data_IF_820559836076
#
_entry.id   IF_820559836076
#
_cell.length_a   1.000
_cell.length_b   1.000
_cell.length_c   1.000
_cell.angle_alpha   90.00
_cell.angle_beta   90.00
_cell.angle_gamma   90.00
#
_symmetry.space_group_name_H-M   'P 1'
#
loop_
_entity.id
_entity.type
_entity.pdbx_description
1 polymer ?
#
# COMPACT_ATOMS: atom_id res chain seq x y z
N UNK A 1 -0.46 -2.30 -42.63
CA UNK A 1 -1.74 -2.07 -42.41
C UNK A 1 -2.22 -1.48 -40.88
N UNK A 2 -2.98 -0.98 -41.66
CA UNK A 2 -3.82 0.24 -40.42
C UNK A 2 -4.71 -0.47 -39.53
N UNK A 3 -4.12 -0.37 -38.83
CA UNK A 3 -5.45 -0.61 -37.32
C UNK A 3 -6.49 0.16 -37.53
N UNK A 4 -7.44 0.15 -37.02
CA UNK A 4 -9.05 0.29 -37.09
C UNK A 4 -9.90 1.62 -35.61
N UNK A 5 -10.10 2.67 -35.89
CA UNK A 5 -9.45 3.51 -34.73
C UNK A 5 -11.00 3.46 -33.87
N UNK A 6 -11.63 1.78 -33.58
CA UNK A 6 -12.69 1.93 -32.58
C UNK A 6 -13.17 0.69 -32.45
N UNK A 7 -12.09 0.27 -31.52
CA UNK A 7 -12.49 -0.68 -30.53
C UNK A 7 -12.60 0.32 -29.22
N UNK A 8 -13.65 0.22 -29.11
CA UNK A 8 -14.53 0.54 -27.58
C UNK A 8 -13.77 -0.99 -26.89
N UNK A 9 -13.18 -0.81 -25.61
CA UNK A 9 -12.61 -1.71 -24.92
C UNK A 9 -13.76 -2.77 -24.26
N UNK A 10 -13.32 -4.21 -24.19
CA UNK A 10 -14.26 -5.13 -23.67
C UNK A 10 -14.43 -4.85 -22.06
N UNK A 11 -15.79 -4.77 -21.63
CA UNK A 11 -15.79 -4.16 -19.95
C UNK A 11 -15.23 -5.83 -19.44
N UNK A 12 -14.63 -4.98 -17.89
CA UNK A 12 -13.97 -5.89 -16.94
C UNK A 12 -14.65 -5.98 -15.96
N UNK A 13 -14.70 -7.04 -15.04
CA UNK A 13 -15.35 -7.32 -14.07
C UNK A 13 -14.15 -6.69 -12.81
N UNK A 14 -12.76 -5.71 -13.07
CA UNK A 14 -12.01 -5.38 -11.71
C UNK A 14 -12.45 -3.89 -11.57
N UNK A 15 -13.74 -3.86 -10.91
CA UNK A 15 -14.29 -2.58 -10.27
C UNK A 15 -13.94 -2.36 -8.99
N UNK A 16 -14.38 -1.14 -8.51
CA UNK A 16 -13.92 -0.81 -7.46
C UNK A 16 -14.67 -1.42 -6.27
N UNK A 17 -14.45 -2.88 -5.75
CA UNK A 17 -15.24 -3.28 -4.86
C UNK A 17 -14.32 -3.68 -3.31
N UNK A 18 -15.09 -2.71 -2.33
CA UNK A 18 -14.68 -3.08 -1.16
C UNK A 18 -15.53 -3.95 -0.71
N UNK A 19 -14.74 -4.69 0.09
CA UNK A 19 -15.70 -6.03 1.16
C UNK A 19 -14.60 -5.98 2.13
N UNK A 20 -14.85 -6.02 3.17
CA UNK A 20 -15.13 -6.45 4.63
C UNK A 20 -15.16 -7.92 5.04
N UNK A 21 -13.98 -8.62 6.03
CA UNK A 21 -14.50 -9.40 7.24
C UNK A 21 -14.16 -11.18 6.28
N UNK A 22 -12.90 -11.44 7.67
CA UNK A 22 -12.50 -12.99 8.35
C UNK A 22 -11.64 -13.68 8.27
N UNK A 23 -10.67 -13.53 9.11
CA UNK A 23 -9.56 -14.01 9.65
C UNK A 23 -9.26 -15.41 9.07
N UNK A 24 -7.85 -15.51 8.67
CA UNK A 24 -6.90 -16.79 9.06
C UNK A 24 -5.55 -17.49 8.44
N UNK A 25 -4.82 -17.14 9.13
CA UNK A 25 -3.53 -17.56 9.20
C UNK A 25 -2.23 -17.93 8.19
N UNK A 26 -0.90 -17.84 8.51
CA UNK A 26 0.13 -18.93 8.36
C UNK A 26 1.05 -17.88 7.47
N UNK A 27 1.86 -16.97 7.51
CA UNK A 27 3.21 -17.19 7.73
C UNK A 27 4.42 -17.56 6.58
N UNK A 28 5.18 -16.06 6.77
CA UNK A 28 6.12 -15.75 6.49
C UNK A 28 7.23 -16.55 5.19
N UNK A 29 7.86 -16.30 4.48
CA UNK A 29 9.57 -16.83 3.98
C UNK A 29 10.38 -15.69 3.41
N UNK A 30 11.27 -14.79 3.84
CA UNK A 30 12.61 -13.78 3.41
C UNK A 30 13.00 -13.47 2.37
N UNK A 31 13.76 -12.65 1.54
CA UNK A 31 15.12 -12.16 1.23
C UNK A 31 16.24 -12.95 0.65
N UNK A 32 16.27 -12.67 -0.41
CA UNK A 32 18.10 -12.93 -0.77
C UNK A 32 18.04 -12.05 -2.30
N UNK A 33 19.37 -11.13 -2.12
CA UNK A 33 20.03 -10.02 -3.09
C UNK A 33 20.66 -10.62 -4.04
N UNK A 34 20.70 -9.44 -4.65
CA UNK A 34 21.92 -9.75 -6.07
C UNK A 34 21.71 -8.50 -7.37
N UNK A 35 22.97 -8.29 -7.25
CA UNK A 35 22.56 -7.36 -8.64
C UNK A 35 23.31 -8.07 -10.07
N UNK A 36 22.92 -7.60 -11.38
CA UNK A 36 23.41 -8.09 -12.47
C UNK A 36 22.39 -8.16 -13.96
N UNK A 37 22.13 -8.05 -14.71
CA UNK A 37 21.62 -8.14 -15.70
C UNK A 37 20.26 -8.53 -15.73
N UNK A 38 18.71 -7.48 -16.46
CA UNK A 38 17.73 -7.62 -16.63
C UNK A 38 17.39 -9.34 -16.97
N UNK A 39 17.13 -10.31 -16.40
CA UNK A 39 16.85 -11.49 -16.55
C UNK A 39 15.45 -11.55 -16.79
N UNK A 40 14.20 -11.84 -17.64
CA UNK A 40 13.33 -12.52 -17.43
C UNK A 40 13.20 -13.45 -17.60
N UNK A 41 12.79 -13.76 -16.33
CA UNK A 41 12.91 -14.73 -15.25
C UNK A 41 11.41 -15.26 -15.55
N UNK A 42 11.28 -15.76 -16.30
CA UNK A 42 9.79 -16.97 -16.28
C UNK A 42 10.17 -17.90 -15.29
N UNK A 43 10.19 -17.70 -13.94
CA UNK A 43 10.22 -19.22 -12.85
C UNK A 43 9.41 -20.30 -13.79
N UNK A 44 10.15 -21.45 -14.04
CA UNK A 44 9.32 -23.04 -14.03
C UNK A 44 9.40 -23.50 -12.68
N UNK A 45 9.23 -22.83 -11.50
CA UNK A 45 8.32 -23.83 -10.70
C UNK A 45 7.03 -24.64 -10.74
N UNK A 46 7.73 -25.67 -10.47
CA UNK A 46 6.14 -26.85 -10.63
C UNK A 46 6.11 -26.89 -9.41
N UNK A 47 5.55 -25.80 -8.97
CA UNK A 47 4.83 -25.70 -7.48
C UNK A 47 4.08 -27.23 -7.05
N UNK A 48 4.07 -27.62 -5.72
CA UNK A 48 3.43 -28.96 -5.82
C UNK A 48 2.25 -28.69 -5.12
N UNK A 49 1.29 -27.76 -5.83
CA UNK A 49 -0.06 -27.64 -5.57
C UNK A 49 -0.76 -26.76 -6.23
N UNK A 50 -0.65 -27.67 -7.71
CA UNK A 50 -1.48 -27.70 -8.52
C UNK A 50 -3.21 -28.88 -8.51
N UNK A 51 -3.70 -27.80 -7.52
CA UNK A 51 -5.19 -28.44 -7.48
C UNK A 51 -5.55 -29.50 -9.21
N UNK A 52 -5.38 -30.18 -9.06
CA UNK A 52 -5.53 -30.89 -10.66
C UNK A 52 -7.33 -30.93 -10.59
N UNK A 53 -7.61 -30.33 -11.63
CA UNK A 53 -8.99 -29.76 -12.07
C UNK A 53 -8.62 -30.14 -13.68
N UNK A 54 -9.30 -30.92 -14.01
CA UNK A 54 -9.43 -31.52 -15.47
C UNK A 54 -9.28 -30.73 -16.39
N UNK A 55 -8.31 -30.56 -17.69
CA UNK A 55 -8.26 -29.81 -18.45
C UNK A 55 -7.52 -28.80 -18.53
N UNK A 56 -6.04 -29.17 -19.18
CA UNK A 56 -5.15 -28.24 -19.70
C UNK A 56 -5.59 -26.90 -20.03
N UNK A 57 -5.63 -25.56 -19.47
CA UNK A 57 -5.82 -24.54 -20.10
C UNK A 57 -4.39 -23.86 -19.83
N UNK A 58 -4.07 -23.45 -21.53
CA UNK A 58 -2.92 -22.97 -21.62
C UNK A 58 -2.99 -21.25 -21.48
N UNK A 59 -2.61 -20.79 -20.61
CA UNK A 59 -3.18 -19.37 -20.58
C UNK A 59 -1.80 -18.74 -21.33
N UNK A 60 -1.63 -17.91 -21.66
CA UNK A 60 -0.24 -16.82 -22.63
C UNK A 60 -0.08 -15.60 -22.28
N UNK A 61 1.22 -15.15 -21.79
CA UNK A 61 1.12 -13.62 -22.02
C UNK A 61 2.30 -13.28 -22.55
N UNK A 62 2.25 -11.86 -23.53
CA UNK A 62 2.87 -11.60 -24.92
C UNK A 62 3.13 -12.87 -25.84
N UNK A 63 1.94 -13.62 -25.90
CA UNK A 63 1.78 -14.88 -26.32
C UNK A 63 2.90 -15.93 -25.65
N UNK A 64 3.84 -16.37 -24.67
CA UNK A 64 4.70 -17.29 -24.55
C UNK A 64 3.75 -17.50 -23.43
N UNK A 65 3.60 -19.19 -23.37
CA UNK A 65 2.89 -20.11 -22.23
C UNK A 65 3.32 -19.36 -20.87
N UNK A 66 2.01 -18.92 -19.48
CA UNK A 66 2.56 -18.38 -18.50
C UNK A 66 1.69 -19.22 -17.41
N UNK A 67 2.75 -19.60 -16.24
CA UNK A 67 2.11 -20.26 -15.32
C UNK A 67 1.75 -19.79 -14.11
N UNK A 68 0.29 -18.68 -14.58
CA UNK A 68 -0.22 -17.78 -13.34
C UNK A 68 0.19 -17.28 -12.57
N UNK A 69 1.26 -16.28 -12.34
CA UNK A 69 1.82 -15.20 -12.59
C UNK A 69 2.24 -14.80 -13.34
N UNK A 70 2.40 -13.63 -13.64
CA UNK A 70 3.38 -12.42 -14.34
C UNK A 70 3.47 -11.27 -13.74
N UNK A 71 5.22 -10.75 -14.14
CA UNK A 71 6.26 -9.99 -13.61
C UNK A 71 6.30 -8.31 -14.31
N UNK A 72 6.13 -7.26 -13.59
CA UNK A 72 6.16 -5.98 -15.03
C UNK A 72 7.40 -5.43 -13.99
N UNK A 73 8.80 -5.83 -14.55
CA UNK A 73 9.71 -4.85 -14.04
C UNK A 73 9.84 -3.26 -13.95
N UNK A 74 9.74 -2.37 -13.34
CA UNK A 74 9.11 -0.90 -13.65
C UNK A 74 10.94 -0.75 -13.01
N UNK A 75 11.31 0.47 -13.72
CA UNK A 75 13.04 0.81 -13.98
C UNK A 75 12.91 2.25 -13.91
N UNK A 76 14.18 2.93 -13.62
CA UNK A 76 14.49 4.37 -13.75
C UNK A 76 13.40 5.62 -13.10
N UNK A 77 13.05 4.56 -12.09
CA UNK A 77 11.70 5.47 -11.08
C UNK A 77 12.37 6.93 -10.70
N UNK A 78 12.41 7.76 -11.25
CA UNK A 78 12.82 9.55 -10.40
C UNK A 78 11.77 10.31 -10.10
N UNK A 79 12.15 10.91 -9.54
CA UNK A 79 10.82 12.00 -9.37
C UNK A 79 10.62 13.25 -10.73
N UNK A 80 9.51 12.99 -10.82
CA UNK A 80 8.37 13.61 -11.49
C UNK A 80 8.30 12.51 -12.94
N UNK A 81 8.96 11.73 -12.51
CA UNK A 81 9.04 10.82 -14.54
C UNK A 81 8.10 9.74 -14.02
N UNK A 82 7.65 9.42 -15.12
CA UNK A 82 6.43 8.54 -15.51
C UNK A 82 6.78 7.21 -16.94
N UNK A 83 5.82 6.30 -16.92
CA UNK A 83 5.94 5.37 -17.65
C UNK A 83 4.68 4.61 -17.93
N UNK A 84 4.89 3.64 -18.63
CA UNK A 84 3.76 2.54 -18.91
C UNK A 84 4.59 1.12 -19.52
N UNK A 85 4.13 0.23 -18.54
CA UNK A 85 4.41 -1.03 -19.01
C UNK A 85 3.09 -1.75 -18.96
N UNK A 86 3.47 -3.21 -20.18
CA UNK A 86 2.18 -3.50 -20.73
C UNK A 86 2.37 -5.37 -21.12
N UNK A 87 1.07 -5.55 -21.00
CA UNK A 87 1.01 -7.39 -21.41
C UNK A 87 -0.13 -7.64 -22.06
N UNK A 88 -0.16 -8.62 -22.78
CA UNK A 88 -1.01 -8.95 -23.27
C UNK A 88 -1.61 -10.45 -22.85
N UNK A 89 -2.91 -10.50 -22.56
CA UNK A 89 -2.95 -11.82 -21.67
C UNK A 89 -4.15 -12.74 -22.87
N UNK A 90 -3.70 -14.13 -23.02
CA UNK A 90 -4.38 -14.89 -24.29
C UNK A 90 -4.57 -16.07 -23.72
N UNK A 91 -5.01 -17.01 -24.58
CA UNK A 91 -5.54 -18.16 -24.15
C UNK A 91 -5.55 -18.87 -26.19
N UNK A 92 -4.78 -19.92 -26.09
CA UNK A 92 -3.83 -20.96 -27.23
C UNK A 92 -5.07 -21.70 -28.09
N UNK A 93 -6.00 -22.58 -26.79
CA UNK A 93 -6.29 -24.08 -27.01
C UNK A 93 -8.31 -23.72 -27.08
N UNK A 94 -8.72 -23.76 -26.00
CA UNK A 94 -10.22 -23.41 -25.61
C UNK A 94 -10.54 -21.98 -25.03
N UNK A 95 -11.49 -21.41 -25.51
CA UNK A 95 -12.65 -20.60 -24.71
C UNK A 95 -12.09 -20.14 -22.98
N UNK A 96 -11.83 -19.37 -22.96
CA UNK A 96 -11.66 -19.66 -20.86
C UNK A 96 -12.18 -18.30 -20.54
N UNK A 97 -12.31 -17.99 -19.07
CA UNK A 97 -12.44 -17.05 -18.03
C UNK A 97 -11.93 -16.87 -17.29
N UNK A 98 -11.11 -15.31 -17.27
CA UNK A 98 -9.76 -15.44 -16.94
C UNK A 98 -9.87 -14.40 -15.89
N UNK A 99 -9.42 -14.19 -14.75
CA UNK A 99 -9.51 -13.66 -13.77
C UNK A 99 -7.60 -13.07 -12.99
N UNK A 100 -7.78 -11.53 -12.74
CA UNK A 100 -6.55 -11.18 -12.54
C UNK A 100 -6.62 -10.75 -11.21
N UNK A 101 -5.70 -10.56 -10.64
CA UNK A 101 -5.53 -10.01 -8.70
C UNK A 101 -4.23 -9.92 -8.53
N UNK A 102 -3.99 -9.14 -7.94
CA UNK A 102 -2.19 -8.47 -7.05
C UNK A 102 -1.90 -9.26 -6.01
N UNK A 103 -1.02 -8.44 -5.58
CA UNK A 103 -0.33 -9.58 -4.39
C UNK A 103 -0.76 -7.99 -3.30
N UNK A 104 -0.75 -8.53 -1.48
CA UNK A 104 -0.99 -7.51 -0.74
C UNK A 104 0.30 -6.79 -1.08
N UNK A 105 0.43 -5.71 -0.68
CA UNK A 105 1.73 -4.77 -0.63
C UNK A 105 2.40 -5.06 0.77
N UNK A 106 4.02 -4.95 0.94
CA UNK A 106 4.53 -5.09 1.58
C UNK A 106 3.67 -4.00 2.95
N UNK A 107 3.91 -4.39 4.01
CA UNK A 107 3.13 -3.16 5.06
C UNK A 107 4.01 -1.67 4.78
N UNK A 108 4.95 -1.55 4.86
CA UNK A 108 5.73 -0.33 4.51
C UNK A 108 7.14 -0.08 3.84
N UNK A 109 6.39 -0.28 2.71
CA UNK A 109 6.95 -0.18 0.99
C UNK A 109 6.69 0.95 0.76
N UNK A 110 7.98 1.85 1.33
CA UNK A 110 7.90 3.45 1.15
C UNK A 110 8.09 3.67 -0.46
N UNK A 111 8.23 2.66 -1.59
CA UNK A 111 8.00 3.13 -2.50
C UNK A 111 6.73 2.72 -3.49
N UNK A 112 6.12 1.79 -2.60
CA UNK A 112 4.98 1.38 -3.10
C UNK A 112 3.89 2.37 -2.56
N UNK A 113 4.21 3.20 -1.15
CA UNK A 113 3.31 4.35 -0.82
C UNK A 113 3.72 5.31 -1.84
N UNK A 114 4.89 5.75 -2.13
CA UNK A 114 4.83 7.17 -3.09
C UNK A 114 5.12 6.73 -4.72
N UNK A 115 4.67 5.82 -5.25
CA UNK A 115 4.94 5.74 -6.70
C UNK A 115 2.99 5.23 -6.85
N UNK A 116 2.57 6.44 -7.86
CA UNK A 116 1.52 6.40 -8.40
C UNK A 116 1.11 5.72 -9.62
N UNK A 117 0.55 4.73 -9.80
CA UNK A 117 0.18 3.80 -10.37
C UNK A 117 -1.52 4.04 -10.85
N UNK A 118 -1.72 3.79 -11.92
CA UNK A 118 -3.10 3.45 -13.29
C UNK A 118 -2.95 2.20 -13.89
N UNK A 119 -4.11 1.26 -13.36
CA UNK A 119 -3.92 -0.02 -14.09
C UNK A 119 -5.51 0.41 -14.99
N UNK A 120 -5.07 -0.24 -16.20
CA UNK A 120 -5.84 -0.02 -17.47
C UNK A 120 -6.16 -1.15 -18.04
N UNK A 121 -6.81 -2.20 -18.27
CA UNK A 121 -7.91 -2.96 -18.99
C UNK A 121 -8.72 -3.13 -20.07
N UNK A 122 -7.56 -3.38 -21.36
CA UNK A 122 -8.43 -2.99 -22.75
C UNK A 122 -8.78 -1.25 -22.77
N UNK A 123 -8.24 -0.80 -22.36
CA UNK A 123 -8.28 0.36 -22.14
C UNK A 123 -9.13 1.09 -21.11
N UNK A 124 -9.95 0.68 -20.92
CA UNK A 124 -10.93 0.55 -19.17
C UNK A 124 -10.13 1.15 -17.60
N UNK A 125 -10.17 2.24 -17.23
CA UNK A 125 -9.28 2.45 -15.96
C UNK A 125 -9.98 1.92 -15.18
N UNK A 126 -9.35 0.27 -14.15
CA UNK A 126 -9.75 -0.10 -13.06
C UNK A 126 -9.84 0.37 -11.68
N UNK A 127 -8.17 1.12 -11.68
CA UNK A 127 -8.26 1.56 -10.50
C UNK A 127 -9.07 3.15 -10.36
N UNK A 128 -9.55 3.73 -11.44
CA UNK A 128 -10.30 4.99 -11.88
C UNK A 128 -9.38 6.06 -11.55
N UNK A 129 -8.68 6.68 -12.17
CA UNK A 129 -6.79 7.07 -12.37
C UNK A 129 -5.68 6.61 -11.32
N UNK A 130 -4.61 7.44 -11.56
CA UNK A 130 -3.57 7.51 -10.47
C UNK A 130 -3.49 7.56 -9.12
N UNK A 131 -3.47 6.55 -8.08
CA UNK A 131 -3.44 5.81 -6.81
C UNK A 131 -2.12 5.60 -6.98
N UNK A 132 -1.61 5.11 -5.45
CA UNK A 132 -0.85 4.79 -4.81
C UNK A 132 -0.45 3.33 -5.16
N UNK A 133 0.76 2.86 -5.08
CA UNK A 133 1.03 1.48 -5.64
C UNK A 133 0.33 0.24 -4.57
N UNK A 134 0.55 0.80 -3.59
CA UNK A 134 0.01 -0.33 -2.48
C UNK A 134 -1.36 0.22 -2.57
N UNK A 135 -2.23 1.19 -2.46
CA UNK A 135 -3.09 0.65 -2.70
C UNK A 135 -4.39 0.43 -3.56
N UNK A 136 -3.63 0.75 -4.45
CA UNK A 136 -4.07 0.25 -6.27
C UNK A 136 -3.97 -1.98 -6.23
N UNK A 137 -2.72 -1.99 -5.40
CA UNK A 137 -2.76 -3.45 -5.09
C UNK A 137 -3.39 -4.01 -4.24
N UNK A 138 -3.79 -3.10 -2.97
CA UNK A 138 -4.96 -3.52 -1.85
C UNK A 138 -6.42 -3.39 -2.41
N UNK A 139 -6.62 -2.46 -3.50
CA UNK A 139 -8.00 -3.10 -3.89
C UNK A 139 -8.50 -3.86 -4.94
N UNK A 140 -7.20 -4.38 -5.44
CA UNK A 140 -7.65 -5.47 -6.54
C UNK A 140 -7.20 -7.09 -6.43
N UNK A 141 -6.75 -7.38 -5.02
CA UNK A 141 -6.19 -8.54 -4.39
C UNK A 141 -7.27 -9.49 -4.15
N UNK A 142 -8.96 -9.44 -4.52
CA UNK A 142 -9.83 -9.94 -3.92
C UNK A 142 -10.43 -10.36 -5.68
N UNK A 143 -9.34 -9.63 -6.68
CA UNK A 143 -9.31 -10.38 -8.21
C UNK A 143 -10.47 -9.85 -8.29
N UNK A 144 -10.20 -9.74 -10.19
CA UNK A 144 -11.82 -9.80 -11.11
C UNK A 144 -11.66 -10.30 -12.39
N UNK A 145 -12.58 -10.72 -13.04
CA UNK A 145 -12.45 -11.00 -14.68
C UNK A 145 -11.72 -10.18 -15.27
N UNK A 146 -10.93 -10.29 -15.95
CA UNK A 146 -10.42 -9.56 -17.59
C UNK A 146 -10.78 -9.03 -18.42
N UNK A 147 -12.17 -9.95 -18.99
CA UNK A 147 -13.07 -9.71 -19.46
C UNK A 147 -14.93 -10.18 -19.25
N UNK A 148 -15.57 -9.73 -19.56
CA UNK A 148 -16.89 -10.39 -19.58
C UNK A 148 -16.71 -11.36 -20.80
N UNK A 149 -16.95 -12.36 -19.92
CA UNK A 149 -17.59 -13.74 -20.53
C UNK A 149 -16.39 -14.45 -21.02
N UNK A 150 -16.46 -14.86 -22.31
CA UNK A 150 -15.24 -16.12 -22.45
C UNK A 150 -14.09 -15.71 -23.14
N UNK A 151 -12.86 -15.28 -23.28
CA UNK A 151 -11.61 -14.90 -24.04
C UNK A 151 -11.44 -16.11 -25.23
N UNK A 152 -11.58 -15.77 -26.37
CA UNK A 152 -11.35 -16.55 -27.31
C UNK A 152 -9.73 -16.99 -27.58
N UNK A 153 -9.32 -17.76 -28.03
CA UNK A 153 -7.66 -18.16 -28.77
C UNK A 153 -7.49 -17.14 -29.95
N UNK A 154 -8.26 -16.83 -30.49
CA UNK A 154 -7.95 -15.71 -31.18
C UNK A 154 -8.12 -13.99 -30.46
N UNK A 155 -8.19 -13.63 -29.47
CA UNK A 155 -8.24 -12.59 -28.89
C UNK A 155 -7.14 -12.48 -27.71
N UNK A 156 -6.95 -11.27 -27.30
CA UNK A 156 -6.00 -10.74 -26.30
C UNK A 156 -6.43 -9.75 -25.35
N UNK A 157 -6.11 -9.49 -24.17
CA UNK A 157 -6.94 -8.26 -23.63
C UNK A 157 -5.47 -7.96 -22.93
N UNK A 158 -5.29 -6.77 -23.42
CA UNK A 158 -4.49 -6.09 -22.80
C UNK A 158 -4.22 -5.24 -21.76
N UNK A 159 -3.15 -5.78 -20.83
CA UNK A 159 -3.20 -4.95 -19.70
C UNK A 159 -1.78 -3.65 -19.45
N UNK A 160 -2.85 -2.96 -19.01
CA UNK A 160 -1.47 -1.62 -18.97
C UNK A 160 -1.16 -1.37 -17.54
N UNK A 161 -0.19 -0.88 -17.09
CA UNK A 161 0.23 -0.30 -15.68
C UNK A 161 0.88 1.17 -16.57
N UNK A 162 0.25 2.16 -16.18
CA UNK A 162 0.64 3.54 -15.94
C UNK A 162 1.59 3.93 -14.96
N UNK A 163 2.25 4.17 -14.40
CA UNK A 163 3.20 4.72 -13.66
C UNK A 163 3.97 5.86 -13.56
N UNK A 164 4.01 6.87 -12.47
CA UNK A 164 4.79 8.65 -12.28
C UNK A 164 4.89 8.09 -11.27
N UNK A 165 6.64 9.20 -10.50
CA UNK A 165 6.58 9.60 -9.29
C UNK A 165 6.70 10.38 -9.16
N UNK A 166 5.66 11.20 -8.24
CA UNK A 166 5.43 12.80 -8.19
C UNK A 166 6.49 13.38 -7.75
N UNK A 167 6.83 14.61 -8.28
CA UNK A 167 8.12 15.49 -7.75
C UNK A 167 8.49 15.84 -6.48
N UNK A 168 7.37 15.80 -5.59
CA UNK A 168 7.56 16.12 -4.07
C UNK A 168 7.45 14.16 -3.65
N UNK A 169 8.06 13.79 -4.19
CA UNK A 169 7.98 12.14 -3.34
C UNK A 169 9.37 12.21 -2.90
N UNK A 170 9.38 11.24 -1.95
CA UNK A 170 10.26 11.42 -0.57
C UNK A 170 12.15 10.80 -1.62
N UNK A 171 13.36 11.24 -1.43
CA UNK A 171 14.05 11.55 -1.77
C UNK A 171 14.71 10.01 -1.87
N UNK A 172 14.19 9.25 -0.70
CA UNK A 172 14.70 8.01 -0.24
C UNK A 172 14.25 6.83 -1.43
N UNK A 173 13.23 7.37 -2.57
CA UNK A 173 12.45 6.68 -3.26
C UNK A 173 12.96 6.67 -4.57
N UNK A 174 13.77 7.45 -5.13
CA UNK A 174 14.37 8.35 -6.49
C UNK A 174 15.46 7.24 -6.68
N UNK A 175 15.51 7.00 -8.19
CA UNK A 175 16.29 5.90 -8.48
C UNK A 175 16.04 4.42 -8.28
N UNK A 176 14.35 4.41 -7.55
CA UNK A 176 14.27 2.78 -7.44
C UNK A 176 13.68 1.55 -8.33
N UNK A 177 13.63 0.49 -8.52
CA UNK A 177 12.85 -0.50 -9.28
C UNK A 177 12.29 -1.47 -8.24
N UNK A 178 11.25 -1.61 -9.33
CA UNK A 178 10.41 -2.67 -8.27
C UNK A 178 9.48 -3.46 -9.36
N UNK A 179 8.90 -4.79 -9.44
CA UNK A 179 8.45 -5.78 -9.74
C UNK A 179 7.12 -5.72 -9.18
N UNK A 180 5.79 -5.23 -10.48
CA UNK A 180 4.93 -5.61 -10.39
C UNK A 180 3.96 -6.67 -10.64
N UNK A 181 3.44 -7.56 -9.41
CA UNK A 181 2.93 -8.68 -9.97
C UNK A 181 1.42 -8.93 -9.59
N UNK A 182 1.20 -9.68 -11.13
CA UNK A 182 -0.51 -10.35 -11.12
C UNK A 182 -0.18 -12.00 -11.32
N UNK A 183 -1.91 -12.20 -10.55
CA UNK A 183 -1.96 -13.31 -10.51
C UNK A 183 -3.06 -13.55 -12.00
N UNK A 184 -2.78 -14.67 -12.27
CA UNK A 184 -3.80 -15.01 -13.11
C UNK A 184 -4.13 -16.27 -13.23
N UNK A 185 -5.67 -16.67 -13.28
CA UNK A 185 -6.46 -17.96 -12.90
C UNK A 185 -7.21 -17.65 -14.59
N UNK A 186 -7.57 -19.15 -14.58
CA UNK A 186 -8.18 -19.45 -16.03
C UNK A 186 -8.75 -20.94 -15.79
N UNK A 187 -10.41 -20.47 -16.15
CA UNK A 187 -11.38 -21.74 -15.79
C UNK A 187 -11.41 -21.95 -17.21
N UNK A 188 -11.58 -22.87 -17.88
CA UNK A 188 -12.71 -23.12 -19.50
C UNK A 188 -14.30 -23.14 -19.27
N UNK A 189 -14.43 -22.38 -20.53
CA UNK A 189 -15.56 -21.92 -20.22
C UNK A 189 -16.89 -23.22 -21.00
N UNK A 190 -16.10 -24.34 -21.51
CA UNK A 190 -16.67 -25.11 -21.75
C UNK A 190 -17.06 -26.35 -20.58
N UNK A 191 -18.73 -26.43 -20.54
CA UNK A 191 -19.11 -27.15 -19.27
C UNK A 191 -19.64 -25.82 -18.40
N UNK A 192 -19.33 -24.86 -18.37
CA UNK A 192 -20.05 -23.94 -17.21
C UNK A 192 -20.24 -23.19 -17.26
N UNK A 193 -21.95 -22.56 -17.56
CA UNK A 193 -22.57 -21.43 -18.13
C UNK A 193 -21.96 -20.28 -17.32
N UNK A 194 -22.03 -19.06 -17.89
CA UNK A 194 -21.83 -17.78 -17.24
C UNK A 194 -22.42 -17.46 -16.02
N UNK A 195 -23.47 -18.13 -15.59
CA UNK A 195 -24.73 -17.97 -14.51
C UNK A 195 -24.52 -19.03 -13.50
N UNK A 196 -23.23 -19.96 -13.91
CA UNK A 196 -23.20 -21.32 -12.77
C UNK A 196 -21.43 -20.91 -12.56
N UNK A 197 -21.30 -19.88 -13.69
CA UNK A 197 -19.63 -19.41 -13.08
C UNK A 197 -19.51 -17.93 -12.13
N UNK A 198 -20.75 -17.38 -11.77
CA UNK A 198 -20.82 -16.63 -11.17
C UNK A 198 -19.49 -16.46 -9.80
N UNK A 199 -19.77 -17.37 -8.75
CA UNK A 199 -19.37 -17.70 -7.86
C UNK A 199 -17.61 -18.33 -8.07
N UNK A 200 -17.19 -18.20 -9.19
CA UNK A 200 -15.93 -19.08 -9.60
C UNK A 200 -14.67 -18.50 -9.29
N UNK A 201 -14.66 -17.40 -8.82
CA UNK A 201 -13.65 -16.52 -8.58
C UNK A 201 -12.74 -17.00 -7.58
N UNK A 202 -11.58 -17.50 -7.88
CA UNK A 202 -10.52 -18.29 -7.20
C UNK A 202 -9.96 -16.88 -6.23
N UNK A 203 -9.90 -16.01 -6.09
CA UNK A 203 -9.39 -14.87 -5.18
C UNK A 203 -10.62 -14.21 -4.27
N UNK A 204 -11.94 -14.40 -4.62
CA UNK A 204 -12.85 -14.36 -4.20
C UNK A 204 -12.64 -14.23 -2.19
N UNK A 205 -12.70 -13.01 -1.53
CA UNK A 205 -12.23 -13.08 0.09
C UNK A 205 -10.99 -12.66 0.06
N UNK A 206 -10.20 -12.99 -0.45
CA UNK A 206 -8.91 -12.77 -0.04
C UNK A 206 -8.84 -10.95 -0.32
N UNK A 207 -8.54 -10.27 1.13
CA UNK A 207 -8.28 -9.20 1.98
C UNK A 207 -6.99 -8.78 1.99
N UNK A 208 -6.27 -7.98 2.39
CA UNK A 208 -4.93 -7.94 2.68
C UNK A 208 -5.13 -7.05 4.19
N UNK A 209 -4.46 -8.69 5.07
CA UNK A 209 -4.52 -8.58 6.76
C UNK A 209 -3.41 -7.56 6.36
N UNK A 210 -3.74 -6.05 7.61
CA UNK A 210 -2.34 -5.64 7.65
C UNK A 210 -1.75 -6.54 8.48
N UNK A 211 -0.36 -5.77 9.39
CA UNK A 211 0.16 -6.33 10.52
C UNK A 211 -1.10 -6.24 11.56
N UNK A 212 -0.92 -6.86 12.83
CA UNK A 212 -1.67 -6.99 13.63
C UNK A 212 -1.35 -5.77 14.34
N UNK A 213 -2.30 -4.80 14.47
CA UNK A 213 -2.44 -3.82 15.26
C UNK A 213 -3.16 -3.04 16.74
N UNK A 214 -2.30 -2.40 17.63
CA UNK A 214 -2.61 -2.75 18.56
C UNK A 214 -4.17 -1.39 18.70
N UNK A 215 -4.95 -1.44 18.82
CA UNK A 215 -5.93 -0.01 18.56
C UNK A 215 -5.36 0.92 20.13
N UNK A 216 -6.02 2.10 20.30
CA UNK A 216 -5.29 3.05 21.18
C UNK A 216 -6.33 3.37 21.48
N UNK A 217 -6.95 3.39 22.02
CA UNK A 217 -8.49 4.00 22.96
C UNK A 217 -8.58 3.12 23.95
N UNK A 218 -9.74 3.85 24.56
CA UNK A 218 -10.45 3.46 26.07
C UNK A 218 -9.58 3.38 27.18
N UNK A 219 -8.78 3.55 27.09
CA UNK A 219 -7.42 3.81 28.20
C UNK A 219 -7.00 2.38 28.62
N UNK A 220 -6.80 1.86 27.21
CA UNK A 220 -6.56 -0.11 27.38
C UNK A 220 -5.09 0.03 27.92
N UNK A 221 -4.41 1.06 28.26
CA UNK A 221 -2.88 0.92 28.81
C UNK A 221 -1.88 0.63 27.83
N UNK A 222 -1.96 0.75 26.33
CA UNK A 222 -1.09 1.01 25.44
C UNK A 222 -0.07 2.07 25.20
N UNK A 223 1.59 2.13 25.38
CA UNK A 223 1.87 2.92 25.75
C UNK A 223 2.72 3.41 24.25
N UNK A 224 2.50 4.49 23.71
CA UNK A 224 3.64 4.99 22.47
C UNK A 224 4.85 5.63 22.37
N UNK A 225 5.52 4.70 21.49
CA UNK A 225 6.54 4.68 21.57
C UNK A 225 7.47 5.63 20.54
N UNK A 226 7.08 5.72 19.44
CA UNK A 226 6.49 6.40 18.48
C UNK A 226 5.76 7.37 17.73
N UNK A 227 5.68 8.43 17.15
CA UNK A 227 4.42 9.26 16.28
C UNK A 227 4.97 9.87 14.91
N UNK A 228 4.59 9.40 14.22
CA UNK A 228 4.95 10.53 12.51
C UNK A 228 4.15 11.32 12.72
N UNK A 229 3.96 12.10 12.44
CA UNK A 229 3.58 13.94 11.84
C UNK A 229 3.80 14.31 10.38
N UNK A 230 2.88 14.06 9.77
CA UNK A 230 2.61 15.59 8.42
C UNK A 230 2.37 16.28 8.92
N UNK A 231 3.17 17.79 8.13
CA UNK A 231 2.69 18.53 8.44
C UNK A 231 2.33 19.09 7.05
N UNK A 232 1.07 19.96 7.70
CA UNK A 232 -0.32 20.60 6.19
C UNK A 232 0.01 21.93 5.92
N UNK A 233 0.86 22.50 6.46
CA UNK A 233 1.19 23.49 6.43
C UNK A 233 1.54 24.08 4.63
N UNK A 234 1.17 25.28 4.08
CA UNK A 234 1.62 25.48 2.94
C UNK A 234 3.18 26.16 2.28
N UNK A 235 3.70 26.57 3.55
CA UNK A 235 4.80 27.26 3.55
C UNK A 235 5.94 26.75 5.03
N UNK A 236 7.49 26.33 4.34
CA UNK A 236 8.06 25.81 5.42
C UNK A 236 7.97 26.84 7.16
N UNK A 237 7.75 25.53 8.10
CA UNK A 237 7.84 25.93 9.44
C UNK A 237 8.67 26.00 10.19
N UNK A 238 9.28 26.33 11.23
CA UNK A 238 10.07 25.95 12.72
C UNK A 238 8.76 25.22 13.84
N UNK A 239 9.12 24.09 13.97
CA UNK A 239 8.53 22.95 14.75
C UNK A 239 9.18 22.73 15.70
N UNK A 240 8.44 22.84 17.13
CA UNK A 240 8.94 22.25 17.83
C UNK A 240 7.99 21.20 18.84
N UNK A 241 8.34 20.25 18.94
CA UNK A 241 7.68 18.90 19.69
C UNK A 241 7.89 19.11 21.03
N UNK A 242 7.22 18.58 22.39
CA UNK A 242 7.64 18.30 23.44
C UNK A 242 6.74 17.04 24.16
N UNK A 243 7.30 16.20 24.90
CA UNK A 243 6.90 15.49 25.76
C UNK A 243 6.56 16.19 27.18
N UNK A 244 5.49 15.60 27.46
CA UNK A 244 4.84 16.12 28.93
C UNK A 244 4.37 14.79 30.03
N UNK A 245 4.95 14.42 31.06
CA UNK A 245 4.85 14.06 31.85
C UNK A 245 5.22 12.61 32.27
N UNK A 246 6.32 12.08 31.36
CA UNK A 246 7.05 10.73 31.23
C UNK A 246 8.10 10.97 31.95
N UNK A 247 9.21 12.16 32.14
CA UNK A 247 10.60 12.06 32.62
C UNK A 247 10.94 11.38 33.79
N UNK A 248 12.13 11.02 33.76
CA UNK A 248 12.63 10.56 35.22
C UNK A 248 12.92 11.48 36.65
N UNK A 249 12.89 12.33 36.34
CA UNK A 249 12.43 13.48 37.81
C UNK A 249 11.05 14.48 37.34
N UNK A 250 9.85 14.31 37.18
CA UNK A 250 9.04 15.09 37.09
C UNK A 250 7.85 15.01 37.65
N UNK A 251 7.42 15.32 38.80
CA UNK A 251 5.98 16.46 39.46
C UNK A 251 6.79 17.51 39.15
N UNK A 252 6.32 17.88 38.06
CA UNK A 252 6.32 19.36 37.56
C UNK A 252 6.19 19.29 36.14
N UNK A 253 5.58 21.33 35.70
CA UNK A 253 5.39 21.05 34.57
C UNK A 253 6.12 21.49 33.24
N UNK A 254 7.27 21.24 33.28
CA UNK A 254 7.96 21.35 31.99
C UNK A 254 8.12 20.41 31.35
N UNK A 255 7.82 20.02 30.38
CA UNK A 255 8.04 19.14 29.04
C UNK A 255 9.51 19.15 28.60
N UNK A 256 9.98 17.73 27.37
CA UNK A 256 11.25 17.91 27.23
C UNK A 256 11.27 17.54 25.98
N UNK A 257 11.99 18.81 25.08
CA UNK A 257 11.92 18.53 23.53
C UNK A 257 12.37 17.45 23.13
N UNK A 258 11.80 16.94 22.28
CA UNK A 258 12.21 15.81 21.32
C UNK A 258 11.86 16.02 20.16
N UNK A 259 11.87 17.01 19.43
CA UNK A 259 11.77 17.41 18.32
C UNK A 259 11.90 19.15 17.94
N UNK A 260 12.76 19.52 17.13
CA UNK A 260 12.98 20.81 17.10
C UNK A 260 13.63 21.10 15.45
N UNK A 261 13.26 21.77 14.72
CA UNK A 261 13.23 21.83 13.24
C UNK A 261 12.73 22.73 12.02
N UNK A 262 12.93 22.71 11.17
CA UNK A 262 12.48 23.24 9.85
C UNK A 262 11.76 21.89 9.05
N UNK A 263 10.30 22.36 9.02
CA UNK A 263 9.80 21.01 7.84
C UNK A 263 8.58 21.63 6.79
N UNK A 264 8.96 21.47 5.67
CA UNK A 264 8.13 21.70 4.34
C UNK A 264 6.91 21.40 4.59
N UNK A 265 6.07 22.03 3.09
CA UNK A 265 4.87 21.22 3.23
C UNK A 265 4.68 19.90 2.99
N UNK A 266 3.77 19.10 3.01
CA UNK A 266 3.55 17.31 3.15
C UNK A 266 4.82 17.12 3.86
N UNK A 267 6.07 17.48 4.32
CA UNK A 267 7.05 16.49 4.88
C UNK A 267 6.30 15.97 6.09
N UNK A 268 6.92 14.79 6.47
CA UNK A 268 7.17 14.04 7.84
C UNK A 268 8.30 14.08 8.50
N UNK A 269 7.87 13.91 9.60
CA UNK A 269 9.08 14.13 10.66
C UNK A 269 8.57 13.15 11.87
N UNK A 270 9.44 12.58 13.08
CA UNK A 270 9.22 11.36 13.61
C UNK A 270 9.35 11.43 15.36
N UNK A 271 8.72 11.70 16.11
CA UNK A 271 9.07 11.79 17.79
C UNK A 271 9.12 10.50 18.33
N UNK A 272 10.17 10.09 18.82
CA UNK A 272 10.72 9.10 19.32
C UNK A 272 10.71 9.29 21.04
N UNK A 273 9.88 8.44 21.67
CA UNK A 273 10.19 8.33 23.33
C UNK A 273 11.46 8.27 23.75
N UNK A 274 11.91 7.57 22.92
CA UNK A 274 13.56 8.02 23.63
C UNK A 274 14.14 8.69 23.43
N UNK A 275 13.38 10.33 23.28
CA UNK A 275 14.26 11.68 23.13
C UNK A 275 13.83 12.00 24.28
N UNK A 276 12.93 11.17 25.04
CA UNK A 276 12.59 11.65 26.32
C UNK A 276 12.34 10.74 27.19
N UNK A 277 13.27 9.78 27.48
CA UNK A 277 13.34 8.53 28.66
C UNK A 277 12.57 8.91 29.91
N UNK A 278 11.50 7.94 30.44
CA UNK A 278 10.83 8.24 31.65
C UNK A 278 11.53 7.10 32.23
N UNK A 279 11.44 7.76 33.77
CA UNK A 279 11.44 6.07 34.92
C UNK A 279 10.57 4.76 34.68
N UNK A 280 10.33 4.62 33.98
CA UNK A 280 8.91 3.78 33.62
C UNK A 280 9.79 2.85 32.14
N UNK A 281 9.02 3.26 31.22
CA UNK A 281 9.39 3.02 29.74
C UNK A 281 10.17 3.86 29.42
N UNK A 282 11.99 3.58 28.85
CA UNK A 282 12.57 4.52 28.57
C UNK A 282 12.32 5.08 26.84
N UNK A 283 11.80 4.29 26.51
CA UNK A 283 11.12 4.23 25.14
C UNK A 283 9.80 5.21 25.16
N UNK A 284 9.14 5.63 25.97
CA UNK A 284 7.86 5.98 26.06
C UNK A 284 7.54 7.62 25.80
N UNK A 285 7.17 8.16 24.79
CA UNK A 285 6.74 9.06 24.61
C UNK A 285 6.12 10.13 25.66
N UNK A 286 5.78 9.77 26.80
CA UNK A 286 4.70 10.06 27.92
C UNK A 286 3.27 10.25 27.37
N UNK A 287 2.27 10.49 28.74
CA UNK A 287 0.91 10.54 28.64
C UNK A 287 0.63 11.82 26.88
N UNK A 288 1.58 12.45 27.01
CA UNK A 288 1.15 13.69 26.07
C UNK A 288 1.97 14.23 25.32
N UNK A 289 2.12 14.78 24.02
CA UNK A 289 3.15 15.13 23.51
C UNK A 289 2.22 16.60 22.69
N UNK A 290 3.05 17.58 22.50
CA UNK A 290 2.60 19.02 22.67
C UNK A 290 3.02 19.31 21.22
N UNK A 291 2.42 19.86 20.12
CA UNK A 291 3.44 20.36 19.00
C UNK A 291 2.96 21.60 18.50
N UNK A 292 4.05 22.46 18.57
CA UNK A 292 3.91 24.01 17.92
C UNK A 292 4.73 24.26 16.64
N UNK A 293 4.03 25.12 16.28
CA UNK A 293 4.48 25.24 14.57
C UNK A 293 5.17 26.57 13.98
N UNK A 294 5.68 27.70 13.62
CA UNK A 294 5.86 28.97 13.39
C UNK A 294 6.16 29.29 12.24
N UNK A 295 5.30 30.24 11.14
CA UNK A 295 6.36 30.99 10.30
C UNK A 295 7.02 31.97 10.60
N UNK A 296 8.07 32.38 10.01
CA UNK A 296 8.91 33.42 10.23
C UNK A 296 9.06 33.51 12.00
N UNK A 297 9.89 32.47 12.39
CA UNK A 297 10.21 32.83 14.08
C UNK A 297 10.42 31.92 14.72
N UNK A 298 10.93 31.33 16.09
CA UNK A 298 10.86 30.33 17.07
C UNK A 298 9.72 29.86 17.44
N UNK A 299 9.15 28.42 17.05
CA UNK A 299 8.17 28.15 18.07
C UNK A 299 7.82 28.61 19.56
N UNK A 300 7.11 28.86 20.25
CA UNK A 300 6.67 29.15 21.44
C UNK A 300 7.64 28.38 22.44
N UNK A 301 6.98 28.06 23.63
CA UNK A 301 7.22 27.00 24.67
C UNK A 301 5.98 25.61 24.03
N UNK A 302 7.27 24.96 23.41
CA UNK A 302 6.28 23.98 22.36
C UNK A 302 4.81 23.18 23.46
N UNK A 303 4.94 23.65 24.92
CA UNK A 303 3.67 23.25 25.63
C UNK A 303 2.60 23.82 25.39
N UNK A 304 2.71 25.08 24.83
CA UNK A 304 1.78 25.75 24.29
C UNK A 304 0.84 25.50 22.73
N UNK A 305 1.16 24.41 22.27
CA UNK A 305 1.43 24.02 21.00
C UNK A 305 0.33 23.17 21.13
N UNK A 306 -0.49 22.04 20.01
CA UNK A 306 -1.60 21.82 20.10
C UNK A 306 -1.08 20.15 20.50
N UNK A 307 -2.11 19.73 21.42
CA UNK A 307 -1.96 18.49 22.25
C UNK A 307 -2.45 17.10 21.44
N UNK A 308 -1.64 16.34 21.64
CA UNK A 308 -1.91 14.50 21.19
C UNK A 308 -2.03 13.83 22.02
N UNK A 309 -2.69 13.60 22.32
CA UNK A 309 -2.63 11.65 23.61
C UNK A 309 -2.20 10.73 23.36
N UNK A 310 -1.02 10.56 23.74
CA UNK A 310 -0.15 9.60 23.31
C UNK A 310 -0.03 8.46 24.86
N UNK A 311 -1.20 8.34 25.42
CA UNK A 311 -1.64 7.85 26.73
C UNK A 311 -2.86 6.76 26.16
N UNK A 312 -3.31 6.82 24.85
CA UNK A 312 -4.82 6.16 24.40
C UNK A 312 -5.69 6.43 24.84
N UNK A 313 -5.61 7.38 25.87
CA UNK A 313 -7.18 7.88 26.80
C UNK A 313 -7.87 8.31 25.79
N UNK A 314 -7.64 8.60 24.87
CA UNK A 314 -8.53 9.54 23.86
C UNK A 314 -7.97 8.60 22.12
N UNK A 315 -8.85 8.45 21.68
CA UNK A 315 -8.59 7.57 20.58
C UNK A 315 -7.24 8.06 19.41
N UNK A 316 -6.25 7.65 19.14
CA UNK A 316 -5.20 8.01 18.78
C UNK A 316 -4.96 7.00 17.42
N UNK A 317 -4.88 7.54 16.42
CA UNK A 317 -4.90 6.52 15.28
C UNK A 317 -4.48 7.13 14.15
N UNK A 318 -3.62 6.79 13.26
CA UNK A 318 -3.25 7.02 11.59
C UNK A 318 -4.46 7.92 11.12
N UNK A 319 -3.82 9.10 10.14
CA UNK A 319 -5.01 9.80 9.60
C UNK A 319 -5.63 11.07 10.85
N UNK A 320 -5.80 10.86 11.78
CA UNK A 320 -5.99 11.81 12.74
C UNK A 320 -5.30 13.18 12.80
N UNK A 321 -6.01 14.35 12.39
CA UNK A 321 -5.32 15.72 12.07
C UNK A 321 -5.83 16.45 13.86
N UNK A 322 -4.23 17.17 13.97
CA UNK A 322 -4.47 17.69 15.33
C UNK A 322 -3.78 18.71 14.92
N UNK A 323 -4.68 20.22 14.27
CA UNK A 323 -4.25 21.51 14.04
C UNK A 323 -3.17 21.41 12.47
N UNK A 324 -2.26 21.61 12.26
CA UNK A 324 -1.61 21.94 11.04
C UNK A 324 -0.48 20.54 10.67
N UNK A 325 -0.92 19.24 11.56
CA UNK A 325 -0.24 17.88 11.77
C UNK A 325 -1.38 17.03 11.42
N UNK A 326 -1.05 15.76 10.62
CA UNK A 326 -1.31 14.67 10.39
C UNK A 326 -0.90 13.60 10.99
N UNK A 327 -1.50 12.62 11.23
CA UNK A 327 -0.77 11.22 11.91
C UNK A 327 -0.43 10.21 11.31
N UNK A 328 0.62 10.23 10.99
CA UNK A 328 1.03 9.50 9.79
C UNK A 328 0.89 7.76 10.30
N UNK A 329 1.71 7.61 11.05
CA UNK A 329 2.26 6.55 11.99
C UNK A 329 2.08 6.64 12.91
N UNK A 330 1.99 5.16 14.22
CA UNK A 330 1.96 5.22 15.26
C UNK A 330 2.39 3.86 15.54
N UNK A 331 3.48 3.66 16.89
CA UNK A 331 4.60 2.90 17.07
C UNK A 331 4.13 2.24 18.43
N UNK A 332 3.91 1.60 19.51
CA UNK A 332 3.61 0.66 20.59
C UNK A 332 5.34 0.80 20.77
N UNK A 333 5.82 1.54 22.28
CA UNK A 333 7.00 1.09 22.89
C UNK A 333 7.67 -0.86 22.63
N UNK A 334 6.31 -1.58 22.31
CA UNK A 334 7.00 -2.65 22.07
C UNK A 334 7.02 -2.99 20.21
N UNK A 335 6.97 -2.24 19.58
CA UNK A 335 7.88 -1.74 17.86
C UNK A 335 5.87 -2.44 17.57
N UNK A 336 4.85 -3.12 17.75
CA UNK A 336 3.70 -2.88 17.30
C UNK A 336 2.78 -1.38 16.56
N UNK A 337 2.30 -1.69 15.17
CA UNK A 337 1.62 -0.60 14.68
C UNK A 337 0.48 -0.40 15.07
N UNK A 338 -0.45 0.60 15.95
CA UNK A 338 -1.66 1.24 15.83
C UNK A 338 -2.37 1.04 14.74
N UNK A 339 -3.46 0.89 15.28
CA UNK A 339 -4.39 0.29 14.14
C UNK A 339 -4.97 2.30 13.66
N UNK A 340 -5.00 2.45 12.63
CA UNK A 340 -5.85 3.40 11.50
C UNK A 340 -7.74 3.41 12.16
N UNK A 341 -7.78 4.54 12.07
CA UNK A 341 -9.20 5.45 12.39
C UNK A 341 -10.03 4.18 11.26
N UNK A 342 -12.00 3.66 11.82
CA UNK A 342 -11.88 2.97 10.73
C UNK A 342 -13.04 3.81 9.59
N UNK A 343 -12.73 4.94 9.18
CA UNK A 343 -12.95 5.87 8.43
C UNK A 343 -11.65 6.32 7.61
N UNK A 344 -11.75 5.85 6.65
CA UNK A 344 -10.60 6.55 5.04
C UNK A 344 -10.59 5.29 4.26
#
# INVERSE_FOLDING_TARGET
MTRDPSETGRPSGLSRRRLLAGIGGVGAVGTASGLGTGAYLTDRETFASNGFGAGEVELTVDGAPAGGTVSLGVSGIDRGESGREAFDVGVRANPVRVWLATDCPAVDDALANALEVEFVVDGESVTGGYRPLADAARDHVAGGRLAEGCLDPTGAVTVEVFWRLPVDAPDGVAGAATDLTFRLHAEQCRHVSEADAAGSNPFAGRVCEGPECVPCEDENGVTIGSLTLRYLGDEEASVAAAAVGGGAGGKGTGGTVIFAGEVGPNETFVLEGSDSPTNGDPNWLGPNVYVDAAIDGDPGDATDGVRIHTSCSVALAPGDVYGAFEVVAVTTTDGEPVCGSEEN
#
